data_IF_041702755241
#
_entry.id   IF_041702755241
#
_cell.length_a   1.000
_cell.length_b   1.000
_cell.length_c   1.000
_cell.angle_alpha   90.00
_cell.angle_beta   90.00
_cell.angle_gamma   90.00
#
_symmetry.space_group_name_H-M   'P 1'
#
loop_
_entity.id
_entity.type
_entity.pdbx_description
1 polymer ?
#
# COMPACT_ATOMS: atom_id res chain seq x y z
N UNK A 1 10.85 5.68 14.12
CA UNK A 1 9.30 5.62 13.76
C UNK A 1 8.96 4.84 14.72
N UNK A 2 7.58 5.32 15.19
CA UNK A 2 6.79 3.99 16.47
C UNK A 2 5.98 3.74 15.52
N UNK A 3 5.35 2.73 14.95
CA UNK A 3 4.00 2.40 14.85
C UNK A 3 2.64 1.97 16.00
N UNK A 4 1.84 2.93 15.58
CA UNK A 4 0.45 2.55 16.49
C UNK A 4 -0.04 1.80 16.21
N UNK A 5 -1.00 1.28 17.34
CA UNK A 5 -1.86 0.01 17.48
C UNK A 5 -2.88 -0.02 16.01
N UNK A 6 -3.42 1.39 15.51
CA UNK A 6 -4.09 1.93 14.73
C UNK A 6 -3.83 0.76 13.67
N UNK A 7 -2.71 1.74 13.09
CA UNK A 7 -1.95 1.50 11.71
C UNK A 7 -1.64 0.26 11.34
N UNK A 8 -1.25 -0.84 12.62
CA UNK A 8 -1.09 -2.06 12.56
C UNK A 8 -2.27 -2.46 12.45
N UNK A 9 -3.36 -2.40 13.16
CA UNK A 9 -4.59 -2.89 12.56
C UNK A 9 -5.06 -2.94 11.69
N UNK A 10 -5.35 -1.48 10.86
CA UNK A 10 -5.29 -1.53 9.37
C UNK A 10 -4.47 -2.00 8.30
N UNK A 11 -3.86 -2.62 8.88
CA UNK A 11 -2.79 -3.40 7.63
C UNK A 11 -2.86 -4.85 8.01
N UNK A 12 -3.64 -5.12 9.26
CA UNK A 12 -4.08 -6.74 8.97
C UNK A 12 -5.07 -7.44 8.13
N UNK A 13 -5.26 -6.78 7.32
CA UNK A 13 -6.40 -7.36 6.35
C UNK A 13 -5.91 -7.65 5.00
N UNK A 14 -4.59 -6.36 4.88
CA UNK A 14 -3.60 -6.35 3.55
C UNK A 14 -2.67 -7.94 4.38
N UNK A 15 -2.06 -8.06 5.35
CA UNK A 15 -1.19 -8.62 5.57
C UNK A 15 -1.67 -10.59 5.68
N UNK A 16 -3.01 -10.62 6.07
CA UNK A 16 -3.50 -11.84 6.26
C UNK A 16 -4.10 -12.16 4.46
N UNK A 17 -4.60 -11.46 3.95
CA UNK A 17 -4.78 -11.91 2.31
C UNK A 17 -3.98 -12.30 1.88
N UNK A 18 -2.74 -11.42 2.02
CA UNK A 18 -0.98 -11.74 1.10
C UNK A 18 -0.79 -13.20 2.00
N UNK A 19 -1.12 -13.41 3.33
CA UNK A 19 -0.21 -14.83 3.84
C UNK A 19 -1.27 -15.94 3.21
N UNK A 20 -2.25 -15.70 3.19
CA UNK A 20 -3.66 -16.63 2.20
C UNK A 20 -4.07 -16.88 0.79
N UNK A 21 -3.59 -15.82 0.46
CA UNK A 21 -3.48 -15.70 -1.43
C UNK A 21 -2.20 -15.20 -2.11
N UNK A 22 -1.47 -14.73 -1.87
CA UNK A 22 -0.13 -14.29 -1.91
C UNK A 22 -0.85 -12.36 -2.59
N UNK A 23 -1.81 -12.21 -2.89
CA UNK A 23 -2.64 -11.02 -3.46
C UNK A 23 -3.38 -10.29 -2.37
N UNK A 24 -3.38 -9.09 -2.90
CA UNK A 24 -3.92 -8.26 -2.14
C UNK A 24 -5.43 -8.30 -1.66
N UNK A 25 -6.19 -7.52 -0.83
CA UNK A 25 -7.72 -7.85 -0.83
C UNK A 25 -8.53 -7.54 -2.12
N UNK A 26 -9.47 -7.89 -2.41
CA UNK A 26 -9.84 -7.47 -3.73
C UNK A 26 -10.90 -6.18 -3.95
N UNK A 27 -10.97 -5.30 -2.84
CA UNK A 27 -11.28 -4.35 -3.09
C UNK A 27 -9.65 -2.98 -3.53
N UNK A 28 -8.19 -3.93 -3.61
CA UNK A 28 -7.17 -2.69 -4.15
C UNK A 28 -7.31 -3.05 -5.53
N UNK A 29 -7.04 -2.11 -6.10
CA UNK A 29 -7.10 -1.63 -7.51
C UNK A 29 -5.73 -0.79 -7.78
N UNK A 30 -4.77 -0.97 -8.62
CA UNK A 30 -3.58 -0.07 -9.13
C UNK A 30 -4.20 1.10 -9.34
N UNK A 31 -3.60 2.21 -9.79
CA UNK A 31 -3.67 3.39 -10.40
C UNK A 31 -4.25 3.84 -11.67
N UNK A 32 -3.17 2.56 -12.34
CA UNK A 32 -3.72 2.15 -13.85
C UNK A 32 -5.69 2.10 -14.03
N UNK A 33 -5.82 0.89 -13.37
CA UNK A 33 -7.37 0.05 -12.88
C UNK A 33 -8.21 1.74 -12.58
N UNK A 34 -7.81 2.06 -11.73
CA UNK A 34 -8.73 3.26 -11.11
C UNK A 34 -8.52 4.19 -12.65
N UNK A 35 -7.82 4.40 -13.45
CA UNK A 35 -7.90 5.44 -13.84
C UNK A 35 -8.69 4.96 -14.97
N UNK A 36 -8.61 3.81 -15.79
CA UNK A 36 -9.62 3.07 -16.72
C UNK A 36 -11.19 3.32 -16.74
N UNK A 37 -11.27 3.76 -15.20
CA UNK A 37 -12.46 3.79 -14.08
C UNK A 37 -13.03 5.24 -14.19
N UNK A 38 -12.34 6.04 -14.86
CA UNK A 38 -12.30 7.53 -14.55
C UNK A 38 -11.78 8.13 -13.31
N UNK A 39 -10.54 7.60 -12.78
CA UNK A 39 -10.25 8.23 -11.40
C UNK A 39 -9.26 9.18 -11.90
N UNK A 40 -8.71 10.25 -11.46
CA UNK A 40 -8.07 11.05 -11.53
C UNK A 40 -6.96 11.53 -10.38
N UNK A 41 -5.94 11.90 -10.22
CA UNK A 41 -4.93 12.16 -9.43
C UNK A 41 -5.40 13.52 -8.70
N UNK A 42 -5.92 13.25 -7.64
CA UNK A 42 -5.81 14.46 -6.73
C UNK A 42 -7.63 14.38 -6.23
N UNK A 43 -8.35 13.29 -7.10
CA UNK A 43 -9.73 13.04 -6.58
C UNK A 43 -9.94 11.82 -5.68
N UNK A 44 -10.97 12.02 -4.93
CA UNK A 44 -11.52 10.82 -3.79
C UNK A 44 -11.46 9.15 -4.74
N UNK A 45 -10.96 8.40 -4.59
CA UNK A 45 -11.14 7.38 -5.24
C UNK A 45 -12.65 6.81 -5.76
N UNK A 46 -13.22 7.00 -4.71
CA UNK A 46 -14.68 6.84 -4.52
C UNK A 46 -15.85 7.08 -5.60
N UNK A 47 -15.23 8.27 -5.82
CA UNK A 47 -15.71 9.06 -7.47
C UNK A 47 -16.01 7.83 -8.81
N UNK A 48 -15.22 6.97 -8.78
CA UNK A 48 -14.73 6.20 -9.50
C UNK A 48 -14.72 4.61 -9.37
N UNK A 49 -14.56 4.33 -8.29
CA UNK A 49 -14.07 2.83 -7.47
C UNK A 49 -14.70 2.84 -6.44
N UNK A 50 -16.04 2.56 -5.81
CA UNK A 50 -16.44 2.51 -5.16
C UNK A 50 -15.50 1.90 -3.70
N UNK A 51 -15.86 2.54 -2.43
CA UNK A 51 -14.96 1.43 -1.54
C UNK A 51 -13.67 1.08 -2.33
N UNK A 52 -12.96 1.41 -3.04
CA UNK A 52 -12.00 1.22 -3.58
C UNK A 52 -10.59 1.34 -2.61
N UNK A 53 -9.10 0.84 -2.61
CA UNK A 53 -8.40 1.68 -2.24
C UNK A 53 -6.98 1.39 -3.38
N UNK A 54 -6.63 2.12 -3.40
CA UNK A 54 -5.40 2.04 -4.29
C UNK A 54 -3.72 0.64 -3.74
N UNK A 55 -3.76 0.30 -4.92
CA UNK A 55 -2.26 -0.36 -4.02
C UNK A 55 -1.95 -1.61 -5.72
N UNK A 56 -0.99 -1.92 -5.08
CA UNK A 56 0.12 -3.19 -6.08
C UNK A 56 0.62 -2.48 -7.47
N UNK A 57 0.47 -1.82 -6.91
CA UNK A 57 1.37 -0.40 -7.88
C UNK A 57 3.11 -0.82 -7.72
N UNK A 58 4.37 -0.96 -8.50
CA UNK A 58 5.29 -0.67 -8.47
C UNK A 58 5.90 0.21 -7.74
N UNK A 59 6.57 -0.08 -6.56
CA UNK A 59 7.66 0.97 -5.60
C UNK A 59 8.55 0.91 -6.42
N UNK A 60 9.40 1.84 -6.75
CA UNK A 60 10.73 1.95 -7.38
C UNK A 60 11.76 1.59 -6.60
N UNK A 61 11.58 2.10 -5.09
CA UNK A 61 12.51 2.11 -4.12
C UNK A 61 14.16 2.97 -4.59
N UNK A 62 13.26 4.01 -5.06
CA UNK A 62 14.50 5.54 -5.87
C UNK A 62 15.44 5.71 -4.94
N UNK A 63 15.11 6.12 -3.68
CA UNK A 63 15.60 6.42 -2.31
C UNK A 63 16.46 5.09 -1.84
N UNK A 64 16.27 4.10 -2.38
CA UNK A 64 16.78 2.69 -1.31
C UNK A 64 16.58 3.08 0.09
N UNK A 65 15.62 3.49 0.20
CA UNK A 65 15.01 2.88 2.14
C UNK A 65 14.51 1.67 2.10
N UNK A 66 14.74 1.00 0.78
CA UNK A 66 14.17 -0.50 1.43
C UNK A 66 15.62 -1.38 1.31
N UNK A 67 15.64 -2.78 1.55
CA UNK A 67 16.84 -3.18 0.96
C UNK A 67 16.69 -3.86 -0.64
N UNK A 68 17.69 -3.51 -1.92
CA UNK A 68 17.76 -4.15 -2.92
C UNK A 68 18.01 -5.15 -2.86
N UNK A 69 18.17 -5.96 -4.22
CA UNK A 69 18.42 -6.88 -4.72
C UNK A 69 18.38 -7.28 -5.74
N UNK A 70 18.99 -8.14 -6.75
CA UNK A 70 18.73 -8.70 -7.93
C UNK A 70 17.27 -9.47 -8.24
N UNK A 71 16.90 -8.95 -8.75
CA UNK A 71 15.15 -9.73 -9.30
C UNK A 71 14.07 -9.34 -8.09
N UNK A 72 14.39 -8.25 -7.15
CA UNK A 72 13.74 -7.74 -6.41
C UNK A 72 12.86 -6.28 -6.20
N UNK A 73 11.20 -6.82 -6.86
CA UNK A 73 10.10 -5.73 -7.25
C UNK A 73 9.34 -5.16 -6.00
N UNK A 74 9.60 -4.00 -4.96
CA UNK A 74 8.51 -3.92 -4.05
C UNK A 74 7.36 -3.45 -4.89
N UNK A 75 5.91 -3.82 -4.17
CA UNK A 75 4.93 -2.94 -4.74
C UNK A 75 4.51 -2.25 -3.08
N UNK A 76 3.49 -1.44 -3.59
CA UNK A 76 2.73 -0.32 -2.17
C UNK A 76 1.20 -1.03 -2.27
N UNK A 77 0.77 -0.37 -1.65
CA UNK A 77 -0.53 -0.95 -0.94
C UNK A 77 -0.96 0.55 0.33
N UNK A 78 -1.84 1.35 -0.37
CA UNK A 78 -2.32 2.54 0.84
C UNK A 78 -3.11 1.49 1.97
N UNK A 79 -2.81 2.06 3.11
CA UNK A 79 -3.14 1.39 4.79
C UNK A 79 -4.16 2.77 5.29
N UNK A 80 -5.35 2.04 5.54
CA UNK A 80 -6.05 3.01 6.57
C UNK A 80 -6.89 4.13 6.03
N UNK A 81 -6.63 4.30 4.82
CA UNK A 81 -7.65 5.32 3.56
C UNK A 81 -9.04 5.61 3.62
N UNK A 82 -9.36 6.41 4.08
CA UNK A 82 -11.19 7.16 3.40
C UNK A 82 -11.28 7.15 2.21
N UNK A 83 -11.93 5.99 1.55
CA UNK A 83 -11.64 6.57 0.03
C UNK A 83 -12.55 7.89 -0.41
N UNK A 84 -13.27 8.01 0.17
CA UNK A 84 -13.95 9.87 -0.05
C UNK A 84 -13.53 10.48 -0.28
N UNK A 85 -12.21 10.56 0.39
CA UNK A 85 -10.91 12.09 0.62
C UNK A 85 -10.03 11.90 -0.62
N UNK A 86 -9.41 12.68 -0.73
CA UNK A 86 -8.26 12.57 -1.85
C UNK A 86 -6.90 11.61 -1.05
N UNK A 87 -6.23 11.76 -1.91
CA UNK A 87 -5.08 10.91 -1.24
C UNK A 87 -4.13 11.98 -0.90
N UNK A 88 -4.52 13.29 -1.33
CA UNK A 88 -3.51 14.04 -0.30
C UNK A 88 -3.58 14.97 0.96
N UNK A 89 -4.91 14.73 1.20
CA UNK A 89 -5.54 15.39 2.02
C UNK A 89 -5.53 13.88 3.30
N UNK A 90 -4.41 12.89 3.22
CA UNK A 90 -4.82 11.76 4.39
C UNK A 90 -3.36 11.58 4.64
N UNK A 91 -3.30 10.85 5.48
CA UNK A 91 -2.05 10.13 6.00
C UNK A 91 -1.25 9.34 4.99
N UNK A 92 0.09 9.52 4.52
CA UNK A 92 0.24 8.36 3.47
C UNK A 92 0.95 7.07 4.03
N UNK A 93 -0.06 6.39 4.56
CA UNK A 93 0.88 5.35 5.48
C UNK A 93 0.41 4.52 3.71
N UNK A 94 1.44 3.34 3.84
CA UNK A 94 1.46 2.32 2.96
C UNK A 94 2.47 0.96 3.58
N UNK A 95 1.56 0.27 2.99
CA UNK A 95 2.60 -1.32 3.44
C UNK A 95 3.17 -1.21 2.11
N UNK A 96 4.58 -1.57 2.24
CA UNK A 96 5.89 -2.03 1.49
C UNK A 96 5.80 -3.23 1.20
N UNK A 97 5.54 -4.13 0.02
CA UNK A 97 5.32 -5.59 0.24
C UNK A 97 6.39 -6.24 -1.16
N UNK A 98 7.16 -6.81 -1.00
CA UNK A 98 7.92 -7.77 -2.21
C UNK A 98 7.69 -9.27 -2.61
N UNK A 99 7.56 -9.59 -3.59
CA UNK A 99 7.23 -11.14 -3.95
C UNK A 99 7.73 -12.80 -2.85
N UNK A 100 8.92 -12.01 -2.41
CA UNK A 100 9.71 -13.20 -1.64
C UNK A 100 9.11 -13.35 -0.20
N UNK A 101 7.99 -12.13 0.46
CA UNK A 101 7.27 -12.60 1.71
C UNK A 101 7.74 -11.08 2.56
N UNK A 102 8.46 -10.53 2.44
CA UNK A 102 9.33 -9.23 3.33
C UNK A 102 8.16 -8.28 3.44
N UNK A 103 7.69 -7.98 4.35
CA UNK A 103 6.48 -6.33 4.79
C UNK A 103 7.43 -5.24 5.47
N UNK A 104 7.54 -4.10 4.63
CA UNK A 104 7.80 -2.41 5.55
C UNK A 104 6.28 -2.20 5.83
N UNK A 105 6.08 -1.42 6.69
CA UNK A 105 5.48 0.14 6.63
C UNK A 105 6.07 1.51 6.69
N UNK A 106 5.46 2.28 5.91
CA UNK A 106 5.71 3.71 6.22
C UNK A 106 4.79 4.32 6.35
N UNK A 107 4.74 5.51 7.58
CA UNK A 107 3.45 6.60 7.86
C UNK A 107 3.79 7.72 7.28
N UNK A 108 4.96 7.93 6.74
CA UNK A 108 5.75 9.83 6.65
C UNK A 108 5.92 9.71 5.47
N UNK A 109 5.06 9.02 4.71
CA UNK A 109 5.13 9.71 2.78
C UNK A 109 7.06 9.01 2.43
N UNK A 110 6.98 7.43 2.93
CA UNK A 110 8.21 7.21 2.50
C UNK A 110 9.59 7.83 2.97
N UNK A 111 9.17 8.05 3.93
CA UNK A 111 10.90 9.07 4.67
C UNK A 111 11.49 7.89 5.48
N UNK A 112 10.67 7.41 5.93
CA UNK A 112 11.01 6.14 6.66
C UNK A 112 10.21 5.00 6.67
N UNK A 113 10.52 4.29 7.01
CA UNK A 113 10.20 2.87 6.71
C UNK A 113 10.52 1.73 8.03
N UNK A 114 10.02 1.18 8.73
CA UNK A 114 9.95 -0.12 10.04
C UNK A 114 9.48 -1.35 9.05
N UNK A 115 10.26 -2.62 9.70
CA UNK A 115 10.17 -3.77 9.50
C UNK A 115 8.60 -4.46 10.03
N UNK A 116 7.96 -5.13 9.22
CA UNK A 116 6.54 -5.56 10.28
C UNK A 116 6.59 -7.10 10.17
N UNK A 117 7.17 -7.62 9.40
CA UNK A 117 7.35 -9.04 9.10
C UNK A 117 7.47 -9.38 7.87
N UNK A 118 7.34 -11.12 7.92
CA UNK A 118 7.02 -11.63 6.46
C UNK A 118 5.84 -12.09 6.34
N UNK A 119 5.15 -12.24 5.24
CA UNK A 119 3.98 -13.05 4.55
C UNK A 119 3.92 -14.57 4.32
N UNK A 120 5.13 -14.55 4.05
CA UNK A 120 6.14 -15.95 3.03
C UNK A 120 6.32 -16.78 4.56
#
# INVERSE_FOLDING_TARGET
MKLDLKTTEAANSIVDSLRTTGQLPSNYVTKAQAAQQGWQPGKALNNSVPSGQLGGDVFANSTNILPSSAGRTWFEADVGLTSTMSRSNQPGTRLLYFSDGLLYITTDHYKTVAPIGSWK
#
